data_IF_531859755807
#
_entry.id   IF_531859755807
#
_cell.length_a   1.000
_cell.length_b   1.000
_cell.length_c   1.000
_cell.angle_alpha   90.00
_cell.angle_beta   90.00
_cell.angle_gamma   90.00
#
_symmetry.space_group_name_H-M   'P 1'
#
loop_
_entity.id
_entity.type
_entity.pdbx_description
1 polymer ?
#
# COMPACT_ATOMS: atom_id res chain seq x y z
N UNK A 1 -29.79 -15.18 -12.33
CA UNK A 1 -30.10 -16.25 -11.60
C UNK A 1 -30.78 -15.87 -10.24
N UNK A 2 -32.29 -15.39 -9.58
CA UNK A 2 -32.74 -14.56 -8.84
C UNK A 2 -32.80 -15.18 -7.76
N UNK A 3 -32.38 -15.55 -6.71
CA UNK A 3 -33.05 -15.87 -5.24
C UNK A 3 -33.16 -14.95 -4.16
N UNK A 4 -34.05 -14.91 -4.35
CA UNK A 4 -35.13 -13.91 -2.73
C UNK A 4 -35.48 -14.70 -2.19
N UNK A 5 -35.24 -14.34 -0.38
CA UNK A 5 -35.55 -15.38 0.63
C UNK A 5 -36.34 -14.16 1.77
N UNK A 6 -37.85 -13.79 2.18
CA UNK A 6 -38.58 -12.78 2.95
C UNK A 6 -38.48 -13.16 3.87
N UNK A 7 -39.28 -12.95 5.32
CA UNK A 7 -38.72 -13.15 6.15
C UNK A 7 -39.18 -13.69 7.38
N UNK A 8 -39.08 -13.71 8.25
CA UNK A 8 -39.54 -14.68 9.54
C UNK A 8 -40.21 -13.67 10.61
N UNK A 9 -41.53 -13.81 10.72
CA UNK A 9 -42.18 -12.92 11.88
C UNK A 9 -42.20 -13.80 13.08
N UNK A 10 -42.34 -13.41 14.17
CA UNK A 10 -42.68 -13.75 15.82
C UNK A 10 -41.97 -12.67 17.22
N UNK A 11 -42.89 -12.19 18.21
CA UNK A 11 -44.15 -12.56 18.67
C UNK A 11 -44.68 -11.22 19.23
N UNK A 12 -45.93 -11.13 19.62
CA UNK A 12 -46.62 -9.99 20.37
C UNK A 12 -46.14 -10.68 21.76
N UNK A 13 -45.95 -9.32 22.44
CA UNK A 13 -46.28 -9.34 23.77
C UNK A 13 -47.52 -8.33 23.90
N UNK A 14 -48.88 -8.93 24.74
CA UNK A 14 -50.06 -7.86 24.83
C UNK A 14 -49.50 -7.69 26.08
N UNK A 15 -50.03 -6.87 26.90
CA UNK A 15 -50.03 -6.26 27.97
C UNK A 15 -51.54 -5.41 27.97
N UNK A 16 -52.03 -5.38 28.69
CA UNK A 16 -53.63 -4.82 28.40
C UNK A 16 -53.79 -3.35 29.24
N UNK A 17 -54.51 -3.06 28.63
CA UNK A 17 -55.24 -1.41 29.26
C UNK A 17 -56.53 -1.79 30.67
N UNK A 18 -56.68 -0.99 31.19
CA UNK A 18 -58.31 -0.22 31.54
C UNK A 18 -58.60 0.80 31.71
N UNK A 19 -59.73 1.74 30.81
CA UNK A 19 -59.98 2.45 31.60
C UNK A 19 -60.01 4.07 32.05
N UNK A 20 -60.34 5.01 32.14
CA UNK A 20 -61.07 6.12 31.73
C UNK A 20 -61.34 6.69 33.03
N UNK A 21 -60.91 8.10 33.18
CA UNK A 21 -61.77 8.77 33.87
C UNK A 21 -61.75 10.32 33.36
N UNK A 22 -62.84 11.28 33.17
CA UNK A 22 -63.05 12.27 32.19
C UNK A 22 -63.63 13.49 33.70
N UNK A 23 -62.70 14.60 34.32
CA UNK A 23 -63.21 15.06 35.45
C UNK A 23 -62.53 16.37 35.29
N UNK A 24 -63.82 17.40 34.77
CA UNK A 24 -63.67 18.62 35.14
C UNK A 24 -63.81 19.44 36.03
N UNK A 25 -62.80 20.37 36.56
CA UNK A 25 -62.58 20.86 37.48
C UNK A 25 -62.13 21.76 37.47
N UNK A 26 -62.52 23.11 37.40
CA UNK A 26 -61.74 24.92 37.09
C UNK A 26 -61.40 25.24 38.45
N UNK A 27 -59.65 25.29 38.61
CA UNK A 27 -58.69 25.73 38.69
C UNK A 27 -58.36 26.95 38.63
N UNK A 28 -58.29 28.09 39.02
CA UNK A 28 -57.48 29.65 38.83
C UNK A 28 -56.72 29.53 39.44
N UNK A 29 -55.30 29.58 39.20
CA UNK A 29 -53.77 29.55 39.36
C UNK A 29 -53.02 30.52 38.24
N UNK A 30 -52.31 31.15 38.49
CA UNK A 30 -50.93 32.18 37.81
C UNK A 30 -50.19 31.66 36.80
N UNK A 31 -50.64 32.21 35.67
CA UNK A 31 -49.96 32.28 33.96
C UNK A 31 -48.57 32.98 34.95
N UNK A 32 -47.68 32.08 35.33
CA UNK A 32 -46.03 32.64 34.86
C UNK A 32 -46.12 32.44 33.41
N UNK A 33 -45.53 33.57 32.88
CA UNK A 33 -44.90 33.21 31.61
C UNK A 33 -43.33 33.50 31.81
N UNK A 34 -42.95 31.57 31.99
CA UNK A 34 -41.37 31.71 32.01
C UNK A 34 -41.37 31.68 30.47
N UNK A 35 -40.09 33.06 29.86
CA UNK A 35 -39.49 33.10 28.34
C UNK A 35 -39.12 31.52 28.22
N UNK A 36 -39.89 30.93 27.69
CA UNK A 36 -39.69 29.47 26.56
C UNK A 36 -38.37 30.73 25.85
N UNK A 37 -36.96 30.34 26.77
CA UNK A 37 -35.53 29.81 25.65
C UNK A 37 -35.93 29.07 24.76
N UNK A 38 -35.70 29.56 23.48
CA UNK A 38 -35.74 28.98 22.14
C UNK A 38 -34.26 28.73 22.21
N UNK A 39 -33.61 27.36 23.19
CA UNK A 39 -33.00 26.90 22.28
C UNK A 39 -32.44 26.59 20.85
N UNK A 40 -32.08 27.46 20.18
CA UNK A 40 -31.70 27.28 18.71
C UNK A 40 -30.69 26.01 18.64
N UNK A 41 -31.55 25.24 18.39
CA UNK A 41 -30.95 24.12 18.26
C UNK A 41 -29.78 24.34 16.62
N UNK A 42 -28.60 24.38 17.26
CA UNK A 42 -27.33 24.78 16.16
C UNK A 42 -27.40 23.22 15.60
N UNK A 43 -28.03 23.62 14.24
CA UNK A 43 -28.14 22.56 13.67
C UNK A 43 -26.99 21.86 13.06
N UNK A 44 -26.41 20.37 13.60
CA UNK A 44 -25.07 20.00 13.38
C UNK A 44 -24.31 20.11 12.24
N UNK A 45 -22.95 20.93 12.69
CA UNK A 45 -22.57 21.23 11.16
C UNK A 45 -22.00 19.34 10.58
N UNK A 46 -22.48 19.23 9.90
CA UNK A 46 -22.15 17.63 8.72
C UNK A 46 -20.97 18.50 9.19
N UNK A 47 -19.80 17.10 9.69
CA UNK A 47 -18.89 17.38 9.40
C UNK A 47 -18.12 17.09 7.99
N UNK A 48 -17.91 17.34 7.34
CA UNK A 48 -17.58 17.54 5.47
C UNK A 48 -16.44 16.22 5.31
N UNK A 49 -17.01 14.71 4.97
CA UNK A 49 -16.60 13.46 4.66
C UNK A 49 -15.32 14.18 3.93
N UNK A 50 -14.26 13.58 4.33
CA UNK A 50 -12.78 13.61 4.32
C UNK A 50 -12.63 13.35 2.31
N UNK A 51 -12.27 14.18 1.67
CA UNK A 51 -11.92 14.43 0.32
C UNK A 51 -11.61 13.28 -0.05
N UNK A 52 -11.80 12.15 -0.99
CA UNK A 52 -11.41 11.10 -1.90
C UNK A 52 -10.02 11.58 -2.00
N UNK A 53 -9.29 10.51 -2.17
CA UNK A 53 -7.94 10.46 -2.79
C UNK A 53 -7.98 10.87 -4.45
N UNK A 54 -7.39 11.10 -4.93
CA UNK A 54 -7.28 11.53 -6.33
C UNK A 54 -6.17 10.64 -6.96
N UNK A 55 -6.07 9.73 -7.76
CA UNK A 55 -4.89 9.14 -8.52
C UNK A 55 -4.35 9.89 -9.60
N UNK A 56 -3.49 9.97 -8.99
CA UNK A 56 -2.14 11.11 -9.93
C UNK A 56 -1.30 10.24 -10.30
N UNK A 57 -1.03 8.74 -10.66
CA UNK A 57 -0.45 7.97 -11.50
C UNK A 57 -0.97 6.40 -11.22
N UNK A 58 -0.94 5.97 -12.20
CA UNK A 58 -0.89 4.36 -12.23
C UNK A 58 0.58 3.90 -13.06
N UNK A 59 0.86 2.58 -13.06
CA UNK A 59 1.53 1.78 -14.05
C UNK A 59 0.70 0.42 -13.67
N UNK A 60 0.06 -0.90 -14.56
CA UNK A 60 -0.33 -1.97 -14.69
C UNK A 60 0.49 -2.77 -14.96
N UNK A 61 1.59 -2.54 -15.58
CA UNK A 61 2.39 -3.34 -16.61
C UNK A 61 1.87 -4.09 -17.79
N UNK A 62 0.73 -3.68 -18.37
CA UNK A 62 0.17 -4.77 -19.53
C UNK A 62 1.11 -4.11 -20.66
N UNK A 63 0.85 -5.24 -21.34
CA UNK A 63 1.71 -5.76 -22.62
C UNK A 63 1.92 -7.33 -22.88
N UNK A 64 2.24 -7.46 -24.08
CA UNK A 64 2.61 -8.64 -24.61
C UNK A 64 3.89 -9.60 -23.73
N UNK A 65 3.41 -10.70 -23.41
CA UNK A 65 4.61 -12.03 -22.25
C UNK A 65 6.19 -11.09 -23.47
N UNK A 66 7.34 -11.01 -23.06
CA UNK A 66 8.55 -10.90 -23.29
C UNK A 66 8.79 -9.38 -23.93
N UNK A 67 7.70 -8.53 -23.82
CA UNK A 67 7.71 -7.15 -24.56
C UNK A 67 8.31 -6.95 -23.27
N UNK A 68 9.42 -5.11 -23.76
CA UNK A 68 9.68 -4.09 -22.68
C UNK A 68 8.98 -3.35 -21.34
N UNK A 69 8.91 -2.71 -21.12
CA UNK A 69 8.10 -1.41 -20.28
C UNK A 69 8.26 -0.41 -21.35
N UNK A 70 6.84 -0.12 -21.54
CA UNK A 70 6.90 1.10 -22.59
C UNK A 70 8.01 2.08 -21.90
N UNK A 71 8.56 3.17 -23.70
CA UNK A 71 9.65 3.58 -23.09
C UNK A 71 9.36 4.95 -22.53
N UNK A 72 8.29 5.59 -23.11
CA UNK A 72 7.54 6.98 -22.58
C UNK A 72 7.26 7.12 -21.28
N UNK A 73 7.17 5.65 -20.34
CA UNK A 73 6.79 5.88 -18.82
C UNK A 73 8.37 5.30 -18.07
N UNK A 74 9.14 4.88 -18.71
CA UNK A 74 10.50 4.24 -17.78
C UNK A 74 11.46 4.48 -18.41
N UNK A 75 12.77 4.44 -17.66
CA UNK A 75 14.49 4.71 -18.19
C UNK A 75 14.47 3.37 -17.78
N UNK A 76 15.28 2.52 -18.74
CA UNK A 76 16.19 1.26 -18.63
C UNK A 76 17.06 1.48 -18.20
N UNK A 77 17.86 1.39 -17.26
CA UNK A 77 19.40 1.39 -16.75
C UNK A 77 20.19 0.45 -16.83
N UNK A 78 21.29 0.94 -17.23
CA UNK A 78 22.22 -0.03 -18.25
C UNK A 78 23.51 -0.60 -17.59
N UNK A 79 24.29 -1.30 -17.53
CA UNK A 79 25.98 -0.96 -17.00
C UNK A 79 25.78 -1.40 -15.57
N UNK A 80 26.81 -0.68 -15.19
CA UNK A 80 27.21 -1.16 -13.79
C UNK A 80 27.34 0.13 -12.97
N UNK A 81 26.74 1.26 -13.16
CA UNK A 81 26.47 2.73 -12.46
C UNK A 81 25.63 3.47 -13.80
N UNK A 82 25.85 4.92 -13.52
CA UNK A 82 25.35 5.60 -14.10
C UNK A 82 26.60 6.67 -15.05
N UNK A 83 26.08 7.13 -15.81
CA UNK A 83 27.34 8.12 -16.01
C UNK A 83 28.35 9.10 -15.26
N UNK A 84 29.13 9.36 -15.18
CA UNK A 84 30.03 10.09 -14.06
C UNK A 84 29.54 9.71 -12.82
N UNK A 85 28.90 8.46 -12.50
CA UNK A 85 28.44 8.25 -10.95
C UNK A 85 29.24 7.38 -10.45
N UNK A 86 29.03 6.87 -8.97
CA UNK A 86 29.83 6.29 -8.39
C UNK A 86 30.04 4.68 -8.93
N UNK A 87 30.93 3.47 -9.56
CA UNK A 87 30.92 2.48 -9.52
C UNK A 87 30.30 1.54 -8.82
N UNK A 88 29.98 0.51 -9.50
CA UNK A 88 28.82 -0.35 -8.97
C UNK A 88 27.26 0.00 -8.16
N UNK A 89 27.13 0.87 -8.93
CA UNK A 89 25.89 2.14 -8.30
C UNK A 89 26.22 2.49 -6.94
N UNK A 90 27.27 3.04 -6.57
CA UNK A 90 27.48 3.15 -5.39
C UNK A 90 27.14 2.20 -3.90
N UNK A 91 26.97 1.28 -4.23
CA UNK A 91 26.64 -0.01 -3.49
C UNK A 91 27.45 -0.99 -3.31
N UNK A 92 28.62 -1.33 -3.89
CA UNK A 92 29.18 -2.72 -4.45
C UNK A 92 28.85 -3.86 -4.71
N UNK A 93 26.99 -3.64 -6.02
CA UNK A 93 26.85 -4.35 -5.98
C UNK A 93 27.28 -5.49 -7.22
N UNK A 94 27.42 -6.14 -8.01
CA UNK A 94 28.16 -7.26 -8.64
C UNK A 94 27.66 -7.60 -10.34
N UNK A 95 26.06 -7.20 -10.39
CA UNK A 95 25.62 -7.40 -11.48
C UNK A 95 25.79 -5.94 -12.51
N UNK A 96 25.64 -6.33 -13.78
CA UNK A 96 25.49 -5.61 -14.94
C UNK A 96 24.14 -5.21 -15.33
N UNK A 97 23.32 -4.34 -15.04
CA UNK A 97 22.33 -4.20 -15.61
C UNK A 97 22.42 -4.04 -17.23
N UNK A 98 21.33 -5.10 -17.61
CA UNK A 98 20.94 -5.08 -18.89
C UNK A 98 19.15 -4.92 -19.47
N UNK A 99 18.69 -4.32 -20.77
CA UNK A 99 17.48 -4.13 -21.17
C UNK A 99 17.21 -5.77 -21.97
N UNK A 100 17.56 -6.49 -21.89
CA UNK A 100 17.43 -7.70 -22.30
C UNK A 100 16.39 -8.69 -21.66
N UNK A 101 15.16 -8.73 -23.02
CA UNK A 101 14.00 -9.16 -22.36
C UNK A 101 14.27 -10.53 -21.01
N UNK A 102 15.31 -11.29 -21.06
CA UNK A 102 15.46 -12.47 -20.14
C UNK A 102 15.80 -11.68 -18.61
N UNK A 103 16.18 -10.44 -18.38
CA UNK A 103 16.40 -9.74 -16.95
C UNK A 103 15.51 -8.57 -16.83
N UNK A 104 14.83 -8.47 -18.10
CA UNK A 104 13.20 -6.84 -18.02
C UNK A 104 12.20 -7.19 -19.06
N UNK A 105 11.17 -8.22 -18.76
CA UNK A 105 10.27 -8.02 -19.42
C UNK A 105 8.45 -8.17 -18.88
N UNK A 106 7.33 -7.78 -19.83
CA UNK A 106 6.42 -7.78 -19.18
C UNK A 106 6.27 -9.44 -19.48
N UNK A 107 5.28 -10.00 -18.31
CA UNK A 107 4.79 -11.46 -18.37
C UNK A 107 3.72 -11.57 -19.30
N UNK A 108 2.81 -10.65 -19.89
CA UNK A 108 1.41 -10.73 -20.20
C UNK A 108 0.37 -10.91 -19.72
N UNK A 109 0.49 -10.49 -18.14
CA UNK A 109 -0.83 -10.84 -17.27
C UNK A 109 -0.34 -9.68 -16.42
N UNK A 110 -0.11 -8.66 -17.11
CA UNK A 110 0.11 -7.53 -15.45
C UNK A 110 0.82 -7.37 -15.00
N UNK A 111 2.04 -8.04 -15.13
CA UNK A 111 3.25 -7.99 -14.04
C UNK A 111 4.59 -7.82 -15.13
N UNK A 112 5.20 -6.61 -14.24
CA UNK A 112 6.45 -7.02 -14.59
C UNK A 112 7.08 -7.75 -13.93
N UNK A 113 8.55 -8.37 -14.83
CA UNK A 113 9.58 -9.23 -14.37
C UNK A 113 10.91 -8.89 -14.55
N UNK A 114 11.70 -8.35 -13.23
CA UNK A 114 12.96 -8.42 -13.30
C UNK A 114 13.56 -9.37 -12.81
N UNK A 115 14.58 -10.23 -13.51
CA UNK A 115 15.35 -11.46 -13.28
C UNK A 115 16.85 -11.53 -12.97
N UNK A 116 16.95 -11.83 -12.34
CA UNK A 116 18.72 -11.87 -12.18
C UNK A 116 19.11 -13.15 -12.56
N UNK A 117 19.92 -13.42 -13.36
CA UNK A 117 20.84 -13.96 -14.14
C UNK A 117 22.34 -14.24 -13.76
N UNK A 118 22.49 -15.69 -13.45
CA UNK A 118 23.81 -16.09 -13.24
C UNK A 118 24.86 -16.80 -14.02
N UNK A 119 25.56 -16.56 -14.57
CA UNK A 119 26.24 -17.39 -15.63
C UNK A 119 27.66 -17.43 -15.03
N UNK A 120 28.41 -18.36 -14.80
CA UNK A 120 29.44 -18.62 -14.02
C UNK A 120 29.61 -17.70 -12.89
N UNK A 121 30.83 -16.52 -12.64
CA UNK A 121 30.84 -15.55 -11.87
C UNK A 121 30.01 -14.23 -12.40
N UNK A 122 29.63 -14.32 -13.35
CA UNK A 122 29.20 -12.80 -13.93
C UNK A 122 26.98 -13.07 -13.48
N UNK A 123 26.82 -11.76 -13.07
CA UNK A 123 25.62 -11.65 -12.81
C UNK A 123 24.99 -10.54 -13.82
N UNK A 124 23.57 -10.80 -14.42
CA UNK A 124 22.78 -9.64 -15.41
C UNK A 124 21.70 -9.66 -14.45
N UNK A 125 20.94 -8.66 -14.56
CA UNK A 125 19.54 -7.89 -13.72
C UNK A 125 19.02 -7.44 -15.00
N UNK A 126 17.58 -6.72 -14.21
CA UNK A 126 17.14 -5.25 -14.68
C UNK A 126 16.86 -4.74 -14.19
N UNK A 127 16.87 -2.92 -14.53
CA UNK A 127 16.64 -1.77 -13.67
C UNK A 127 15.95 -1.08 -14.09
N UNK A 128 14.80 -0.29 -13.99
CA UNK A 128 13.91 0.62 -14.29
C UNK A 128 13.59 1.87 -13.41
N UNK A 129 13.37 2.99 -13.77
CA UNK A 129 12.96 4.03 -13.40
C UNK A 129 11.76 5.14 -14.25
N UNK A 130 10.66 5.76 -13.01
CA UNK A 130 9.85 6.12 -13.89
C UNK A 130 10.58 7.75 -14.48
N UNK A 131 10.24 7.63 -15.45
CA UNK A 131 10.56 9.12 -16.47
C UNK A 131 10.09 10.30 -15.57
N UNK A 132 8.70 10.37 -14.84
CA UNK A 132 8.31 11.11 -14.02
C UNK A 132 9.21 11.32 -12.94
N UNK A 133 9.67 12.52 -12.62
CA UNK A 133 9.94 13.47 -11.44
C UNK A 133 9.29 14.61 -10.48
N UNK A 134 8.36 14.73 -10.76
CA UNK A 134 7.13 15.29 -10.40
C UNK A 134 6.47 15.09 -9.40
N UNK A 135 6.56 13.40 -8.61
CA UNK A 135 6.40 13.26 -7.28
C UNK A 135 6.68 13.84 -6.38
N UNK A 136 5.94 14.72 -5.87
CA UNK A 136 6.15 15.41 -4.60
C UNK A 136 4.38 15.51 -3.73
N UNK A 137 5.04 15.13 -2.57
CA UNK A 137 3.84 15.65 -1.97
C UNK A 137 3.28 17.13 -2.08
N UNK A 138 2.00 17.50 -1.73
CA UNK A 138 1.55 19.16 -2.04
C UNK A 138 2.27 19.37 -0.43
N UNK A 139 2.43 21.13 -0.88
CA UNK A 139 2.89 21.84 0.03
C UNK A 139 1.74 22.61 0.91
N UNK A 140 1.51 23.07 1.81
CA UNK A 140 0.70 24.63 2.44
C UNK A 140 0.50 25.82 0.71
N UNK A 141 1.32 25.50 0.32
CA UNK A 141 1.73 26.74 -0.63
C UNK A 141 0.94 26.22 -1.99
N UNK A 142 0.83 24.98 -2.39
CA UNK A 142 0.65 24.76 -3.50
C UNK A 142 -1.11 23.99 -3.26
N UNK A 143 -1.32 23.14 -1.67
CA UNK A 143 -2.41 22.84 -1.41
C UNK A 143 -2.73 22.66 -0.33
N UNK A 144 -2.73 23.80 0.26
CA UNK A 144 -3.25 23.67 2.38
C UNK A 144 -3.67 22.51 2.51
N UNK A 145 -3.15 21.26 3.38
CA UNK A 145 -3.92 20.26 4.18
C UNK A 145 -3.34 18.94 2.87
N UNK A 146 -2.81 19.26 1.94
CA UNK A 146 -2.86 18.34 1.17
C UNK A 146 -1.90 17.09 1.11
N UNK A 147 -2.11 15.86 0.70
CA UNK A 147 -1.47 14.67 0.92
C UNK A 147 -0.90 13.96 -0.12
N UNK A 148 0.13 13.43 -0.63
CA UNK A 148 0.69 12.36 -1.18
C UNK A 148 0.30 11.06 -0.63
N UNK A 149 -0.49 9.89 -1.35
CA UNK A 149 -0.23 8.68 -0.47
C UNK A 149 -0.06 7.50 -1.97
N UNK A 150 1.04 7.07 -1.24
CA UNK A 150 1.53 5.29 -1.97
C UNK A 150 0.12 4.51 -1.46
N UNK A 151 -0.73 3.97 -2.43
CA UNK A 151 -2.19 3.31 -1.64
C UNK A 151 -1.49 2.12 -2.03
N UNK A 152 -0.98 1.47 -3.41
CA UNK A 152 -0.50 0.05 -3.37
C UNK A 152 0.59 0.07 -4.08
N UNK A 153 1.68 -1.23 -3.41
CA UNK A 153 2.36 -1.66 -4.21
C UNK A 153 2.24 -3.35 -3.90
N UNK A 154 2.55 -4.26 -5.19
CA UNK A 154 2.69 -5.60 -5.54
C UNK A 154 3.86 -5.83 -5.89
N UNK A 155 4.89 -6.58 -4.64
CA UNK A 155 6.20 -7.47 -5.29
C UNK A 155 5.92 -8.85 -4.72
N UNK A 156 6.14 -9.79 -5.92
CA UNK A 156 6.59 -10.91 -5.79
C UNK A 156 7.81 -11.20 -6.41
N UNK A 157 8.47 -11.86 -5.26
CA UNK A 157 9.73 -12.63 -5.28
C UNK A 157 9.72 -14.24 -5.58
N UNK A 158 10.14 -14.53 -6.43
CA UNK A 158 10.30 -15.67 -6.81
C UNK A 158 12.10 -16.18 -6.70
N UNK A 159 12.66 -17.15 -5.45
CA UNK A 159 14.02 -17.63 -5.96
C UNK A 159 13.94 -18.94 -6.33
N UNK A 160 15.02 -19.06 -7.20
CA UNK A 160 15.01 -19.47 -7.64
C UNK A 160 15.37 -21.20 -6.98
N UNK A 161 15.06 -22.35 -6.93
CA UNK A 161 15.08 -23.28 -6.22
C UNK A 161 16.42 -23.89 -6.71
N UNK A 162 17.57 -23.88 -5.44
CA UNK A 162 19.39 -24.09 -5.65
C UNK A 162 19.79 -22.82 -4.64
N UNK A 163 19.10 -21.70 -4.74
CA UNK A 163 20.24 -21.05 -4.29
C UNK A 163 20.53 -20.91 -2.57
N UNK A 164 20.23 -21.66 -1.65
CA UNK A 164 20.25 -21.62 -0.33
C UNK A 164 21.39 -23.14 -0.08
N UNK A 165 21.56 -23.78 -1.01
CA UNK A 165 22.52 -24.51 -0.94
C UNK A 165 23.97 -24.62 -0.56
N UNK A 166 24.74 -23.53 -0.99
CA UNK A 166 25.90 -22.84 -0.75
C UNK A 166 26.67 -22.41 0.29
N UNK A 167 25.77 -22.08 1.14
CA UNK A 167 25.85 -21.71 2.46
C UNK A 167 25.73 -23.11 3.76
N UNK A 168 26.90 -24.36 3.27
CA UNK A 168 27.57 -25.28 4.53
C UNK A 168 28.77 -24.56 4.65
N UNK A 169 28.74 -24.05 5.82
CA UNK A 169 30.10 -23.78 7.00
C UNK A 169 30.98 -24.61 6.12
N UNK A 170 32.37 -24.70 5.61
CA UNK A 170 33.25 -25.02 5.62
C UNK A 170 33.79 -25.06 7.16
N UNK A 171 33.91 -26.03 8.34
CA UNK A 171 34.46 -25.74 9.40
C UNK A 171 36.06 -25.58 9.08
N UNK A 172 36.65 -24.74 8.44
CA UNK A 172 37.90 -24.23 8.69
C UNK A 172 39.03 -24.35 10.30
N UNK A 173 40.09 -24.88 10.30
CA UNK A 173 40.91 -25.33 11.39
C UNK A 173 40.44 -24.77 12.40
N UNK A 174 40.77 -25.24 13.92
CA UNK A 174 40.97 -24.27 14.88
C UNK A 174 42.68 -24.92 15.27
N UNK A 175 43.13 -23.68 14.88
CA UNK A 175 44.30 -23.59 15.62
C UNK A 175 44.76 -24.07 16.68
N UNK A 176 46.04 -24.87 16.94
CA UNK A 176 46.18 -25.45 18.32
C UNK A 176 46.83 -24.25 19.30
N UNK A 177 46.33 -23.75 20.13
CA UNK A 177 47.12 -23.02 21.16
C UNK A 177 48.71 -23.55 21.78
N UNK A 178 49.75 -22.91 21.45
CA UNK A 178 50.93 -23.48 22.16
C UNK A 178 50.85 -23.39 23.81
N UNK A 179 50.86 -24.48 23.94
CA UNK A 179 51.38 -25.02 25.09
C UNK A 179 52.70 -24.59 25.74
N UNK A 180 52.77 -23.73 27.11
CA UNK A 180 54.40 -23.66 27.67
C UNK A 180 55.05 -24.07 28.13
N UNK A 181 56.38 -24.66 27.60
CA UNK A 181 57.60 -25.24 28.17
C UNK A 181 58.16 -23.92 29.25
N UNK A 182 58.04 -24.35 30.37
CA UNK A 182 59.02 -24.24 31.78
C UNK A 182 60.31 -24.84 31.39
N UNK A 183 61.41 -24.11 31.29
CA UNK A 183 62.68 -24.49 32.56
C UNK A 183 63.34 -23.52 33.13
#
# INVERSE_FOLDING_TARGET
MSMSIRPGTRVHHRARAPLLAVGAALVTTCALTLPTASAEQAAPVAKAAPAAFQEVWRTDFDGAAGSRPAADGWITDTGTGYPSGPPNWGTGERQTYTDRPENLQLDGAGHLRITARKDGATWTSGRIEPRRSDFAAPTDATRPGGSLLVDHVAVSVRQPAGARTDRAATPTDRHPAPQGATS
#
